data_IF_071527566415
#
_entry.id   IF_071527566415
#
_cell.length_a   1.000
_cell.length_b   1.000
_cell.length_c   1.000
_cell.angle_alpha   90.00
_cell.angle_beta   90.00
_cell.angle_gamma   90.00
#
_symmetry.space_group_name_H-M   'P 1'
#
loop_
_entity.id
_entity.type
_entity.pdbx_description
1 polymer ?
#
# COMPACT_ATOMS: atom_id res chain seq x y z
N UNK A 1 32.51 2.65 -20.14
CA UNK A 1 31.98 2.46 -18.69
C UNK A 1 30.49 1.99 -18.42
N UNK A 2 30.17 1.03 -18.31
CA UNK A 2 29.00 0.09 -17.76
C UNK A 2 28.21 0.78 -16.93
N UNK A 3 26.89 1.56 -17.21
CA UNK A 3 26.18 2.18 -16.04
C UNK A 3 25.31 0.88 -15.14
N UNK A 4 25.49 1.06 -13.65
CA UNK A 4 24.58 -0.67 -13.46
C UNK A 4 23.03 -0.37 -13.53
N UNK A 5 22.54 -1.46 -13.56
CA UNK A 5 21.06 -1.17 -14.12
C UNK A 5 20.11 -1.40 -12.87
N UNK A 6 19.31 -0.33 -12.70
CA UNK A 6 18.06 -0.09 -11.24
C UNK A 6 17.18 -1.16 -11.76
N UNK A 7 16.65 -1.42 -10.23
CA UNK A 7 15.83 -2.10 -10.26
C UNK A 7 14.83 -0.83 -9.60
N UNK A 8 13.66 -1.34 -10.37
CA UNK A 8 12.26 -0.31 -10.29
C UNK A 8 11.84 0.09 -8.67
N UNK A 9 11.37 1.36 -8.05
CA UNK A 9 10.88 1.66 -7.02
C UNK A 9 9.94 0.84 -6.05
N UNK A 10 10.43 0.59 -4.89
CA UNK A 10 9.35 -0.22 -4.23
C UNK A 10 8.31 0.15 -3.69
N UNK A 11 8.35 1.08 -3.78
CA UNK A 11 7.04 2.65 -3.26
C UNK A 11 6.03 2.08 -4.32
N UNK A 12 5.96 2.40 -5.69
CA UNK A 12 5.29 2.74 -6.72
C UNK A 12 5.37 1.95 -7.79
N UNK A 13 6.53 0.95 -8.03
CA UNK A 13 7.19 0.48 -9.24
C UNK A 13 7.21 1.32 -10.30
N UNK A 14 8.05 2.94 -9.70
CA UNK A 14 8.15 3.79 -11.16
C UNK A 14 10.17 3.88 -11.18
N UNK A 15 10.22 4.28 -12.21
CA UNK A 15 11.28 4.21 -12.65
C UNK A 15 12.81 5.21 -11.16
N UNK A 16 13.38 4.52 -11.57
CA UNK A 16 14.50 5.09 -10.28
C UNK A 16 15.95 5.76 -11.38
N UNK A 17 16.61 6.93 -11.22
CA UNK A 17 18.10 7.60 -11.54
C UNK A 17 18.74 8.11 -10.84
N UNK A 18 20.19 8.48 -11.24
CA UNK A 18 21.00 8.97 -10.40
C UNK A 18 21.23 10.36 -10.56
N UNK A 19 21.19 10.61 -9.11
CA UNK A 19 21.40 12.30 -9.32
C UNK A 19 22.41 12.33 -8.61
N UNK A 20 23.51 13.69 -8.75
CA UNK A 20 24.66 14.57 -8.25
C UNK A 20 23.66 15.33 -7.37
N UNK A 21 24.05 15.53 -6.16
CA UNK A 21 23.71 16.64 -5.33
C UNK A 21 24.77 17.93 -5.24
N UNK A 22 24.56 18.92 -4.58
CA UNK A 22 25.45 20.27 -4.66
C UNK A 22 26.44 19.87 -4.00
N UNK A 23 26.62 19.45 -2.55
CA UNK A 23 27.73 18.44 -2.07
C UNK A 23 29.01 17.55 -2.34
N UNK A 24 28.48 17.08 -3.62
CA UNK A 24 29.19 16.21 -4.54
C UNK A 24 28.48 15.63 -4.33
N UNK A 25 28.15 14.74 -3.08
CA UNK A 25 27.06 13.56 -3.03
C UNK A 25 26.46 13.10 -4.50
N UNK A 26 26.14 10.98 -4.18
CA UNK A 26 25.62 10.52 -5.17
C UNK A 26 24.70 10.41 -4.21
N UNK A 27 23.25 10.27 -5.05
CA UNK A 27 21.95 9.59 -4.23
C UNK A 27 21.13 8.41 -6.02
N UNK A 28 20.48 7.85 -5.67
CA UNK A 28 19.31 7.21 -6.48
C UNK A 28 17.88 7.84 -5.63
N UNK A 29 17.10 8.41 -6.79
CA UNK A 29 16.09 8.97 -6.14
C UNK A 29 14.83 8.41 -7.15
N UNK A 30 13.64 8.20 -6.79
CA UNK A 30 12.37 7.97 -7.82
C UNK A 30 12.19 8.94 -8.76
N UNK A 31 11.86 8.77 -10.08
CA UNK A 31 11.64 9.76 -10.67
C UNK A 31 10.06 9.90 -10.49
N UNK A 32 8.92 9.37 -10.25
CA UNK A 32 7.94 9.49 -10.10
C UNK A 32 7.54 10.90 -8.89
N UNK A 33 6.55 12.00 -9.20
CA UNK A 33 6.89 13.14 -8.37
C UNK A 33 6.00 13.10 -7.28
N UNK A 34 5.14 11.92 -7.14
CA UNK A 34 4.06 11.61 -6.27
C UNK A 34 5.06 10.28 -5.20
N UNK A 35 5.69 10.12 -5.61
CA UNK A 35 7.45 9.07 -5.05
C UNK A 35 7.89 9.72 -4.68
N UNK A 36 7.96 10.38 -2.91
CA UNK A 36 9.35 10.58 -2.41
C UNK A 36 10.21 9.66 -2.09
N UNK A 37 10.39 8.91 -2.76
CA UNK A 37 11.68 7.41 -2.31
C UNK A 37 12.66 8.12 -2.61
N UNK A 38 13.85 8.01 -1.79
CA UNK A 38 15.47 8.29 -2.29
C UNK A 38 15.81 7.29 -1.21
N UNK A 39 17.18 7.14 -1.70
CA UNK A 39 18.34 6.34 -1.41
C UNK A 39 19.61 6.54 -0.22
N UNK A 40 20.40 6.27 -0.40
CA UNK A 40 21.53 6.29 0.48
C UNK A 40 22.39 7.14 -0.48
N UNK A 41 23.03 8.71 0.23
CA UNK A 41 23.57 9.59 -0.27
C UNK A 41 25.21 8.73 -0.30
N UNK A 42 25.85 9.06 -1.69
CA UNK A 42 27.33 8.37 -1.46
C UNK A 42 28.33 9.23 -1.78
N UNK A 43 29.80 9.34 -1.15
CA UNK A 43 30.35 10.38 -1.71
C UNK A 43 31.69 9.76 -2.28
N UNK A 44 31.91 10.18 -3.38
CA UNK A 44 33.57 9.92 -4.13
C UNK A 44 34.50 10.12 -3.61
N UNK A 45 35.19 9.28 -3.25
CA UNK A 45 36.43 9.30 -2.58
C UNK A 45 37.63 8.46 -2.95
N UNK A 46 37.55 8.74 -4.93
CA UNK A 46 38.68 8.27 -5.99
C UNK A 46 37.72 7.90 -6.72
N UNK A 47 37.08 6.27 -6.09
CA UNK A 47 36.52 5.94 -7.03
C UNK A 47 34.50 6.09 -7.32
N UNK A 48 34.05 5.65 -8.31
CA UNK A 48 32.96 5.35 -8.92
C UNK A 48 31.48 5.18 -8.13
N UNK A 49 31.33 5.67 -7.46
CA UNK A 49 29.86 5.58 -6.49
C UNK A 49 28.67 4.55 -6.56
N UNK A 50 28.47 5.39 -7.87
CA UNK A 50 27.22 4.13 -9.07
C UNK A 50 27.21 2.85 -8.91
N UNK A 51 27.89 1.75 -8.90
CA UNK A 51 27.86 0.35 -8.24
C UNK A 51 27.48 0.42 -7.11
N UNK A 52 28.05 0.96 -6.36
CA UNK A 52 27.43 0.52 -4.51
C UNK A 52 26.44 1.16 -4.03
N UNK A 53 25.98 2.19 -4.79
CA UNK A 53 24.28 2.91 -5.23
C UNK A 53 23.60 1.87 -6.02
N UNK A 54 23.56 1.34 -6.75
CA UNK A 54 22.96 0.53 -7.44
C UNK A 54 22.92 -1.07 -6.69
N UNK A 55 23.79 -1.37 -5.61
CA UNK A 55 23.97 -2.59 -5.07
C UNK A 55 22.64 -2.59 -4.15
N UNK A 56 22.88 -1.37 -3.17
CA UNK A 56 22.13 -0.34 -1.93
C UNK A 56 20.90 -0.84 -2.38
N UNK A 57 20.53 -0.16 -3.76
CA UNK A 57 19.16 -0.15 -4.26
C UNK A 57 18.45 -1.28 -4.56
N UNK A 58 19.39 -2.08 -5.25
CA UNK A 58 18.65 -3.36 -5.73
C UNK A 58 18.50 -4.30 -4.39
N UNK A 59 19.12 -3.92 -3.57
CA UNK A 59 19.39 -5.33 -2.19
C UNK A 59 18.60 -4.59 -1.04
N UNK A 60 17.66 -3.39 -0.84
CA UNK A 60 16.77 -2.62 -0.06
C UNK A 60 15.36 -3.91 -0.23
N UNK A 61 15.00 -4.07 1.26
CA UNK A 61 13.92 -4.79 1.74
C UNK A 61 12.90 -3.82 1.04
N UNK A 62 11.80 -4.19 0.46
CA UNK A 62 9.89 -3.44 0.40
C UNK A 62 9.89 -2.84 1.71
N UNK A 63 9.41 -1.62 1.54
CA UNK A 63 9.06 -0.68 2.82
C UNK A 63 8.11 -1.25 3.65
N UNK A 64 8.00 -1.21 4.98
CA UNK A 64 6.27 -1.93 5.61
C UNK A 64 5.57 -1.41 5.25
N UNK A 65 4.99 -0.41 4.62
CA UNK A 65 3.85 -0.20 3.71
C UNK A 65 3.53 -1.12 2.78
N UNK A 66 4.35 -1.37 1.84
CA UNK A 66 4.12 -2.91 0.52
C UNK A 66 3.76 -3.65 1.22
N UNK A 67 4.50 -4.57 2.49
CA UNK A 67 4.16 -5.57 2.95
C UNK A 67 2.98 -5.23 3.86
N UNK A 68 2.49 -4.37 4.10
CA UNK A 68 1.01 -3.89 4.79
C UNK A 68 -0.24 -4.08 3.81
N UNK A 69 0.35 -3.63 2.43
CA UNK A 69 -0.77 -3.26 1.58
C UNK A 69 -1.09 -4.68 1.21
N UNK A 70 -0.02 -5.82 0.62
CA UNK A 70 -0.14 -7.34 0.28
C UNK A 70 -0.81 -7.79 1.23
N UNK A 71 -0.22 -8.09 2.93
CA UNK A 71 -1.22 -8.09 4.33
C UNK A 71 -2.64 -8.10 3.99
N UNK A 72 -2.97 -7.13 4.02
CA UNK A 72 -4.64 -6.26 4.19
C UNK A 72 -5.12 -6.85 2.64
N UNK A 73 -4.45 -7.02 1.55
CA UNK A 73 -4.83 -7.92 0.24
C UNK A 73 -5.36 -9.39 0.61
N UNK A 74 -4.35 -10.01 1.04
CA UNK A 74 -4.52 -11.43 1.33
C UNK A 74 -5.74 -11.55 2.63
N UNK A 75 -5.63 -10.78 3.55
CA UNK A 75 -6.70 -10.73 4.77
C UNK A 75 -8.15 -10.17 3.75
N UNK A 76 -8.37 -9.18 2.87
CA UNK A 76 -9.52 -9.44 1.82
C UNK A 76 -10.14 -10.60 1.17
N UNK A 77 -8.83 -11.31 0.35
CA UNK A 77 -9.35 -12.40 -0.13
C UNK A 77 -9.50 -13.56 0.97
N UNK A 78 -9.09 -13.66 1.93
CA UNK A 78 -9.71 -14.83 3.14
C UNK A 78 -11.03 -14.52 3.64
N UNK A 79 -11.19 -13.23 4.15
CA UNK A 79 -12.80 -12.77 3.73
C UNK A 79 -13.53 -12.77 2.66
N UNK A 80 -13.36 -12.67 1.99
CA UNK A 80 -14.06 -12.86 0.55
C UNK A 80 -14.47 -14.57 0.47
N UNK A 81 -13.16 -15.08 0.61
CA UNK A 81 -14.04 -16.72 0.40
C UNK A 81 -14.49 -17.58 1.51
N UNK A 82 -14.49 -17.21 3.20
CA UNK A 82 -15.03 -17.16 4.30
C UNK A 82 -16.37 -16.69 4.03
N UNK A 83 -17.01 -15.52 3.74
CA UNK A 83 -17.65 -15.14 3.61
C UNK A 83 -19.17 -16.33 3.30
N UNK A 84 -20.09 -16.12 4.07
CA UNK A 84 -21.55 -16.84 3.90
C UNK A 84 -21.66 -16.72 2.22
N UNK A 85 -21.99 -17.96 1.88
CA UNK A 85 -22.29 -17.74 0.39
C UNK A 85 -23.75 -16.82 0.03
N UNK A 86 -23.82 -15.76 -0.31
CA UNK A 86 -24.58 -15.26 -0.69
C UNK A 86 -24.14 -13.69 0.16
N UNK A 87 -23.32 -13.53 0.84
CA UNK A 87 -22.94 -12.09 1.58
C UNK A 87 -23.09 -11.23 0.46
N UNK A 88 -21.92 -11.03 -0.37
CA UNK A 88 -21.70 -10.23 -1.18
C UNK A 88 -22.55 -9.84 -2.26
N UNK A 89 -23.45 -11.14 -2.82
CA UNK A 89 -24.73 -10.74 -3.59
C UNK A 89 -25.58 -9.69 -3.14
N UNK A 90 -25.65 -9.86 -1.60
CA UNK A 90 -26.68 -9.37 -1.23
C UNK A 90 -26.38 -7.81 -0.38
N UNK A 91 -24.58 -7.57 -0.25
CA UNK A 91 -23.81 -6.08 -0.17
C UNK A 91 -24.19 -5.67 -1.58
N UNK A 92 -23.90 -6.54 -2.57
CA UNK A 92 -24.34 -5.65 -4.25
C UNK A 92 -25.84 -5.15 -4.11
N UNK A 93 -26.56 -6.02 -4.11
CA UNK A 93 -27.77 -5.31 -3.86
C UNK A 93 -28.37 -4.48 -2.99
N UNK A 94 -27.25 -4.58 -1.75
CA UNK A 94 -27.59 -2.70 -1.15
C UNK A 94 -26.74 -2.06 -1.30
N UNK A 95 -25.79 -2.42 -1.81
CA UNK A 95 -25.17 -0.53 -2.89
C UNK A 95 -26.05 -0.65 -3.94
N UNK A 96 -26.73 -0.74 -4.78
CA UNK A 96 -27.55 -1.11 -5.94
C UNK A 96 -29.07 -0.35 -5.46
N UNK A 97 -29.29 -0.58 -4.22
CA UNK A 97 -30.70 0.31 -3.65
C UNK A 97 -30.37 1.21 -3.01
N UNK A 98 -29.28 1.63 -2.46
CA UNK A 98 -28.14 2.96 -1.71
C UNK A 98 -27.95 3.82 -2.86
N UNK A 99 -27.67 3.13 -4.55
CA UNK A 99 -27.14 3.92 -5.36
C UNK A 99 -27.83 5.28 -5.67
N UNK A 100 -29.22 5.26 -5.24
CA UNK A 100 -30.10 6.50 -5.34
C UNK A 100 -29.81 7.20 -4.30
N UNK A 101 -28.51 8.24 -4.73
CA UNK A 101 -28.46 9.65 -4.08
C UNK A 101 -27.29 9.42 -2.84
N UNK A 102 -25.84 9.40 -3.56
CA UNK A 102 -24.47 9.79 -2.18
C UNK A 102 -23.91 11.41 -2.98
N UNK A 103 -24.73 11.90 -1.74
CA UNK A 103 -23.85 13.16 -2.08
C UNK A 103 -22.93 13.10 -0.36
N UNK A 104 -21.65 12.91 -0.82
CA UNK A 104 -20.45 12.60 0.00
C UNK A 104 -20.42 13.57 1.49
N UNK A 105 -20.99 12.30 2.63
CA UNK A 105 -20.96 12.91 4.16
C UNK A 105 -19.82 11.52 4.49
N UNK A 106 -18.38 11.54 5.37
CA UNK A 106 -18.11 11.03 5.94
C UNK A 106 -18.85 10.12 7.05
N UNK A 107 -19.26 8.62 7.11
CA UNK A 107 -19.96 8.55 8.37
C UNK A 107 -18.93 9.05 9.80
N UNK A 108 -19.46 9.47 10.53
CA UNK A 108 -19.13 9.50 11.92
C UNK A 108 -19.93 8.15 12.46
N UNK A 109 -18.71 7.68 13.53
CA UNK A 109 -19.45 5.88 13.98
C UNK A 109 -20.47 5.41 14.11
N UNK A 110 -20.45 4.31 13.49
CA UNK A 110 -21.38 3.70 14.46
C UNK A 110 -21.20 2.58 14.80
N UNK A 111 -21.83 3.14 16.28
CA UNK A 111 -21.37 1.89 17.87
C UNK A 111 -21.80 0.47 17.70
N UNK A 112 -21.31 -0.54 17.51
CA UNK A 112 -22.50 -1.83 17.85
C UNK A 112 -22.75 -1.97 19.50
N UNK A 113 -24.41 -2.29 19.28
CA UNK A 113 -25.10 -2.70 20.44
C UNK A 113 -25.77 -3.70 19.38
N UNK A 114 -25.63 -5.08 19.68
CA UNK A 114 -26.77 -6.27 19.47
C UNK A 114 -27.65 -6.31 20.18
N UNK A 115 -29.02 -6.29 20.10
CA UNK A 115 -30.15 -6.27 21.02
C UNK A 115 -30.60 -7.44 20.16
N UNK A 116 -30.88 -8.51 21.61
CA UNK A 116 -30.97 -10.17 21.45
C UNK A 116 -32.56 -10.31 21.31
N UNK A 117 -32.91 -11.25 20.67
CA UNK A 117 -34.68 -11.41 20.75
C UNK A 117 -35.18 -11.69 22.04
N UNK A 118 -36.54 -11.93 22.02
CA UNK A 118 -36.69 -11.56 23.34
C UNK A 118 -37.95 -13.10 22.77
N UNK A 119 -37.30 -14.02 24.14
CA UNK A 119 -38.09 -15.23 23.96
C UNK A 119 -39.30 -14.83 24.91
N UNK A 120 -40.47 -15.84 24.00
CA UNK A 120 -41.80 -15.43 24.42
C UNK A 120 -41.77 -17.15 25.47
N UNK A 121 -42.28 -17.03 26.38
CA UNK A 121 -42.44 -18.53 27.30
C UNK A 121 -43.55 -18.24 27.93
N UNK A 122 -44.78 -18.97 27.96
CA UNK A 122 -46.53 -18.31 27.95
C UNK A 122 -46.80 -19.42 29.45
N UNK A 123 -47.42 -18.82 30.13
CA UNK A 123 -48.67 -19.48 31.00
C UNK A 123 -48.19 -20.57 31.71
N UNK A 124 -48.48 -20.70 33.06
CA UNK A 124 -50.49 -20.99 34.29
C UNK A 124 -49.94 -20.19 34.71
#
# INVERSE_FOLDING_TARGET
MITPRLLPCPCCGGTAHFIRLECGGQIIECAEKQCVSSGVVRYACGDDPRPLLAEAWNSRRPTAHAQLDVLRQVEQMAAYYEAPKGFFHWLDLQITQRGGTVSATQPAGFSLAPTLPEQQEGRA
#
